data_IF_382964588274
#
_entry.id   IF_382964588274
#
_cell.length_a   1.000
_cell.length_b   1.000
_cell.length_c   1.000
_cell.angle_alpha   90.00
_cell.angle_beta   90.00
_cell.angle_gamma   90.00
#
_symmetry.space_group_name_H-M   'P 1'
#
loop_
_entity.id
_entity.type
_entity.pdbx_description
1 polymer ?
#
# COMPACT_ATOMS: atom_id res chain seq x y z
N UNK A 1 30.60 16.26 13.61
CA UNK A 1 29.57 14.94 13.47
C UNK A 1 30.16 14.31 12.14
N UNK A 2 30.68 13.17 12.49
CA UNK A 2 30.83 12.13 11.64
C UNK A 2 30.15 11.05 11.62
N UNK A 3 29.80 10.56 10.49
CA UNK A 3 28.83 9.74 9.67
C UNK A 3 29.47 7.87 9.63
N UNK A 4 29.46 7.15 10.28
CA UNK A 4 30.56 5.69 9.95
C UNK A 4 29.46 4.54 9.19
N UNK A 5 30.64 4.12 8.42
CA UNK A 5 30.12 3.35 7.24
C UNK A 5 29.22 2.31 7.59
N UNK A 6 28.52 1.97 9.20
CA UNK A 6 27.91 0.91 10.22
C UNK A 6 26.61 1.69 10.75
N UNK A 7 25.94 2.27 10.38
CA UNK A 7 24.60 2.99 10.77
C UNK A 7 24.68 3.60 12.72
N UNK A 8 25.96 3.85 12.74
CA UNK A 8 26.03 4.83 14.21
C UNK A 8 26.22 5.70 13.82
N UNK A 9 26.33 6.76 14.72
CA UNK A 9 26.75 8.31 14.75
C UNK A 9 27.75 8.64 15.87
N UNK A 10 28.81 9.30 16.19
CA UNK A 10 29.29 10.12 17.01
C UNK A 10 29.06 11.35 16.94
N UNK A 11 28.18 11.63 18.31
CA UNK A 11 27.62 12.91 18.89
C UNK A 11 28.99 13.78 19.55
N UNK A 12 29.08 14.54 20.05
CA UNK A 12 29.57 14.91 20.61
C UNK A 12 28.71 15.67 21.97
N UNK A 13 29.03 15.30 23.39
CA UNK A 13 28.36 15.75 24.36
C UNK A 13 28.85 17.03 25.36
N UNK A 14 28.36 17.28 26.47
CA UNK A 14 29.15 18.23 27.64
C UNK A 14 30.32 17.51 28.22
N UNK A 15 30.07 16.01 28.13
CA UNK A 15 31.08 14.84 28.50
C UNK A 15 31.89 14.29 27.78
N UNK A 16 31.83 14.41 26.54
CA UNK A 16 32.56 13.56 25.87
C UNK A 16 31.77 13.21 24.36
N UNK A 17 32.79 12.39 23.91
CA UNK A 17 31.77 11.69 22.79
C UNK A 17 31.11 10.45 23.02
N UNK A 18 29.76 10.22 22.56
CA UNK A 18 28.69 9.53 22.60
C UNK A 18 28.35 8.62 21.47
N UNK A 19 28.54 7.00 21.27
CA UNK A 19 28.43 6.58 20.21
C UNK A 19 27.00 6.15 20.24
N UNK A 20 26.43 6.19 19.41
CA UNK A 20 24.86 6.10 18.95
C UNK A 20 24.77 4.99 17.56
N UNK A 21 24.45 4.22 18.17
CA UNK A 21 24.17 2.62 17.24
C UNK A 21 22.82 2.82 17.65
N UNK A 22 22.12 2.98 16.11
CA UNK A 22 20.98 2.46 15.43
C UNK A 22 20.73 1.23 15.21
N UNK A 23 19.50 0.85 15.83
CA UNK A 23 19.86 -0.54 15.78
C UNK A 23 19.08 -0.87 13.79
N UNK A 24 19.72 -1.84 13.26
CA UNK A 24 20.04 -1.83 12.06
C UNK A 24 18.42 -2.27 11.99
N UNK A 25 17.46 -1.75 10.65
CA UNK A 25 16.20 -1.53 10.74
C UNK A 25 15.35 -2.94 10.79
N UNK A 26 15.13 -3.89 11.88
CA UNK A 26 14.76 -4.99 11.65
C UNK A 26 13.24 -5.07 11.12
N UNK A 27 13.36 -3.90 10.04
CA UNK A 27 12.51 -4.12 8.97
C UNK A 27 13.22 -5.39 7.92
N UNK A 28 13.41 -6.83 8.88
CA UNK A 28 13.88 -7.84 7.99
C UNK A 28 12.49 -8.01 6.81
N UNK A 29 12.87 -8.12 5.83
CA UNK A 29 12.93 -7.48 4.40
C UNK A 29 11.55 -8.67 4.04
N UNK A 30 10.57 -7.61 4.55
CA UNK A 30 9.23 -8.62 5.40
C UNK A 30 8.60 -9.16 4.21
N UNK A 31 8.50 -8.89 2.51
CA UNK A 31 8.40 -9.62 1.60
C UNK A 31 9.01 -9.37 -0.05
N UNK A 32 10.60 -8.99 0.66
CA UNK A 32 11.64 -8.94 -0.37
C UNK A 32 11.80 -7.77 -1.00
N UNK A 33 11.92 -7.38 -2.69
CA UNK A 33 12.56 -6.16 -3.45
C UNK A 33 10.93 -5.75 -3.47
N UNK A 34 10.99 -4.32 -3.82
CA UNK A 34 9.57 -3.75 -4.11
C UNK A 34 10.05 -2.39 -4.98
N UNK A 35 9.57 -1.65 -5.48
CA UNK A 35 8.77 -0.62 -6.12
C UNK A 35 7.71 0.27 -6.05
N UNK A 36 7.63 1.37 -5.85
CA UNK A 36 6.45 2.31 -6.09
C UNK A 36 6.48 3.66 -6.77
N UNK A 37 5.68 3.40 -8.15
CA UNK A 37 5.95 4.77 -8.92
C UNK A 37 4.71 5.83 -8.39
N UNK A 38 5.05 7.00 -7.49
CA UNK A 38 3.87 7.23 -7.19
C UNK A 38 3.65 9.56 -7.65
N UNK A 39 2.84 9.55 -8.71
CA UNK A 39 3.04 10.58 -9.66
C UNK A 39 2.12 11.83 -9.46
N UNK A 40 2.11 12.29 -8.79
CA UNK A 40 1.17 13.98 -9.24
C UNK A 40 1.83 15.05 -9.85
N UNK A 41 1.15 15.18 -10.73
CA UNK A 41 1.62 16.61 -12.10
C UNK A 41 0.96 18.00 -10.92
N UNK A 42 1.18 18.95 -11.64
CA UNK A 42 0.76 20.33 -11.20
C UNK A 42 -0.69 20.75 -11.66
N UNK A 43 -1.62 20.56 -10.66
CA UNK A 43 -3.19 20.72 -10.81
C UNK A 43 -3.78 22.06 -11.73
N UNK A 44 -4.70 21.53 -11.98
CA UNK A 44 -5.04 23.01 -12.61
C UNK A 44 -5.20 24.07 -11.43
N UNK A 45 -4.66 25.37 -11.30
CA UNK A 45 -4.33 26.49 -10.39
C UNK A 45 -6.60 26.95 -10.23
N UNK A 46 -7.06 26.71 -8.55
CA UNK A 46 -8.13 27.00 -8.63
C UNK A 46 -8.85 25.46 -7.61
N UNK A 47 -9.58 27.10 -6.55
CA UNK A 47 -11.11 25.48 -5.98
C UNK A 47 -9.77 24.59 -5.17
N UNK A 48 -9.63 24.36 -4.41
CA UNK A 48 -8.73 23.98 -3.33
C UNK A 48 -8.15 22.42 -3.90
N UNK A 49 -8.23 22.29 -5.20
CA UNK A 49 -7.83 21.06 -6.38
C UNK A 49 -6.21 20.52 -6.01
N UNK A 50 -5.36 22.38 -6.20
CA UNK A 50 -3.92 21.83 -5.21
C UNK A 50 -3.91 21.17 -4.50
N UNK A 51 -4.42 21.49 -2.90
CA UNK A 51 -4.85 20.72 -1.31
C UNK A 51 -5.12 19.79 -1.50
N UNK A 52 -6.45 19.36 -2.47
CA UNK A 52 -7.33 17.88 -2.48
C UNK A 52 -5.88 17.01 -2.98
N UNK A 53 -5.20 17.30 -4.26
CA UNK A 53 -4.35 16.18 -4.75
C UNK A 53 -3.51 15.89 -4.02
N UNK A 54 -2.49 17.47 -2.98
CA UNK A 54 -1.14 17.01 -2.06
C UNK A 54 -1.72 15.71 -1.11
N UNK A 55 -3.04 16.11 -0.67
CA UNK A 55 -3.81 15.35 0.94
C UNK A 55 -4.12 14.00 -0.08
N UNK A 56 -4.57 13.77 -0.95
CA UNK A 56 -4.73 12.30 -1.46
C UNK A 56 -2.76 11.86 -1.86
N UNK A 57 -2.21 12.31 -2.48
CA UNK A 57 -0.70 11.44 -2.87
C UNK A 57 -0.12 11.58 -1.10
N UNK A 58 -0.49 12.63 0.05
CA UNK A 58 0.12 12.56 1.04
C UNK A 58 -0.25 11.25 1.86
N UNK A 59 -1.89 10.92 1.52
CA UNK A 59 -2.95 9.60 2.37
C UNK A 59 -1.70 8.23 1.70
N UNK A 60 -1.46 8.32 0.45
CA UNK A 60 -1.50 7.27 -0.19
C UNK A 60 0.22 6.95 0.27
N UNK A 61 0.79 7.57 0.27
CA UNK A 61 2.52 7.46 0.57
C UNK A 61 2.41 7.45 2.14
N UNK A 62 1.57 7.95 2.81
CA UNK A 62 1.32 7.77 4.22
C UNK A 62 1.30 5.61 4.57
N UNK A 63 -0.03 5.17 3.74
CA UNK A 63 -0.35 4.06 3.93
C UNK A 63 0.72 3.28 3.26
N UNK A 64 1.38 3.60 2.17
CA UNK A 64 2.80 2.75 1.78
C UNK A 64 3.67 2.66 2.89
N UNK A 65 3.75 3.60 3.61
CA UNK A 65 4.77 3.57 4.82
C UNK A 65 4.49 2.82 6.28
N UNK A 66 3.00 3.12 6.01
CA UNK A 66 2.67 2.44 7.29
C UNK A 66 2.54 0.58 7.28
N UNK A 67 2.61 0.08 5.32
CA UNK A 67 2.60 -1.20 4.98
C UNK A 67 4.00 -1.21 4.39
N UNK A 68 5.26 -0.56 5.58
CA UNK A 68 6.49 -0.99 5.21
C UNK A 68 7.29 -0.91 4.49
N UNK A 69 6.93 -0.09 3.25
CA UNK A 69 7.49 0.55 2.21
C UNK A 69 8.15 1.11 3.45
N UNK A 70 9.88 1.49 2.40
CA UNK A 70 10.86 2.41 2.78
C UNK A 70 10.96 3.64 1.79
N UNK A 71 11.30 4.72 2.33
CA UNK A 71 11.33 5.66 0.88
C UNK A 71 11.92 5.32 0.08
N UNK A 72 13.04 4.89 -0.12
CA UNK A 72 13.83 4.20 -0.79
C UNK A 72 13.51 3.34 -2.37
N UNK A 73 12.34 2.78 -0.99
CA UNK A 73 11.39 2.25 -2.29
C UNK A 73 10.13 2.97 -3.07
N UNK A 74 10.19 4.13 -3.14
CA UNK A 74 8.82 4.86 -3.52
C UNK A 74 9.25 5.86 -4.01
N UNK A 75 9.71 6.04 -5.39
CA UNK A 75 9.60 7.00 -6.35
C UNK A 75 8.58 7.73 -6.41
N UNK A 76 8.96 9.21 -6.04
CA UNK A 76 7.52 10.05 -5.87
C UNK A 76 8.03 11.35 -6.30
N UNK A 77 7.17 11.60 -7.56
CA UNK A 77 7.34 12.39 -8.88
C UNK A 77 6.25 13.42 -8.13
N UNK A 78 6.37 14.98 -7.97
CA UNK A 78 5.52 15.72 -7.39
C UNK A 78 6.14 17.09 -7.80
N UNK A 79 5.36 17.63 -8.89
CA UNK A 79 5.44 19.02 -9.01
C UNK A 79 6.03 19.83 -8.42
N UNK A 80 6.44 19.85 -6.89
CA UNK A 80 6.41 21.07 -6.00
C UNK A 80 7.31 20.25 -4.81
N UNK A 81 8.55 19.90 -4.24
CA UNK A 81 9.14 19.39 -3.62
C UNK A 81 8.60 19.35 -1.46
N UNK A 82 8.16 20.11 -1.47
CA UNK A 82 7.36 21.03 -0.27
C UNK A 82 6.25 19.99 0.69
N UNK A 83 5.91 19.23 0.18
CA UNK A 83 4.70 17.90 0.63
C UNK A 83 4.58 17.60 1.44
N UNK A 84 3.74 18.05 2.55
CA UNK A 84 3.26 17.33 3.80
C UNK A 84 2.55 15.78 3.71
N UNK A 85 3.37 14.97 4.45
CA UNK A 85 2.57 13.75 3.90
C UNK A 85 1.72 13.28 5.32
N UNK A 86 2.43 13.58 6.50
CA UNK A 86 2.44 12.98 7.77
C UNK A 86 1.12 13.70 7.94
N UNK A 87 1.45 15.13 7.87
CA UNK A 87 0.25 16.00 8.00
C UNK A 87 0.57 16.85 9.36
N UNK A 88 1.85 17.24 9.48
CA UNK A 88 2.11 17.61 10.95
C UNK A 88 1.99 19.73 10.55
N UNK A 89 2.07 20.12 9.58
CA UNK A 89 2.01 21.04 8.92
C UNK A 89 3.85 21.70 9.05
N UNK A 90 4.53 20.22 8.57
CA UNK A 90 6.20 20.71 7.85
C UNK A 90 6.27 19.81 6.94
N UNK A 91 7.26 20.25 5.75
CA UNK A 91 7.74 19.55 4.42
C UNK A 91 8.08 18.36 4.85
N UNK A 92 7.93 16.98 4.42
CA UNK A 92 8.82 16.16 4.42
C UNK A 92 9.62 15.61 3.46
N UNK A 93 10.98 16.43 3.60
CA UNK A 93 12.19 16.95 3.25
C UNK A 93 12.84 15.66 2.49
N UNK A 94 12.37 14.71 3.14
CA UNK A 94 13.23 13.28 1.87
C UNK A 94 12.37 12.48 1.03
N UNK A 95 11.11 13.12 0.66
CA UNK A 95 9.93 11.97 0.28
C UNK A 95 9.84 12.19 -1.01
N UNK A 96 10.07 13.63 -1.84
CA UNK A 96 10.36 13.77 -3.41
C UNK A 96 11.24 13.67 -3.91
N UNK A 97 11.19 12.68 -4.62
CA UNK A 97 12.36 12.74 -5.48
C UNK A 97 12.60 13.03 -7.12
N UNK A 98 11.46 13.80 -7.71
CA UNK A 98 11.71 14.37 -8.72
C UNK A 98 10.58 15.44 -9.12
N UNK A 99 10.47 16.31 -10.35
CA UNK A 99 11.38 16.86 -10.97
C UNK A 99 12.85 17.93 -10.24
N UNK A 100 12.29 18.42 -9.07
CA UNK A 100 13.02 19.32 -8.11
C UNK A 100 13.01 18.73 -6.82
N UNK A 101 13.85 18.56 -5.81
CA UNK A 101 13.97 17.98 -4.52
C UNK A 101 13.65 19.02 -3.42
N UNK A 102 13.72 18.68 -2.54
CA UNK A 102 13.69 19.94 -1.17
C UNK A 102 15.03 20.25 -1.33
N UNK A 103 15.71 19.41 -0.81
CA UNK A 103 17.31 19.95 -1.23
C UNK A 103 18.08 21.07 -2.24
N UNK A 104 17.29 20.17 -3.28
CA UNK A 104 17.63 21.22 -4.79
C UNK A 104 17.10 22.43 -4.73
N UNK A 105 15.66 22.26 -4.21
CA UNK A 105 14.84 24.01 -3.86
C UNK A 105 15.80 24.77 -2.94
N UNK A 106 16.69 24.17 -1.80
CA UNK A 106 16.97 24.95 -0.57
C UNK A 106 18.34 25.35 -1.28
N UNK A 107 18.89 24.76 -2.17
CA UNK A 107 20.36 25.16 -2.94
C UNK A 107 20.12 26.00 -4.21
N UNK A 108 18.24 26.60 -4.53
CA UNK A 108 18.42 27.44 -5.66
C UNK A 108 17.77 27.38 -6.87
N UNK A 109 17.74 26.33 -6.79
CA UNK A 109 16.48 25.13 -7.78
C UNK A 109 14.99 25.81 -7.86
N UNK A 110 14.67 26.09 -8.94
CA UNK A 110 13.41 26.90 -9.20
C UNK A 110 12.22 25.13 -9.35
N UNK A 111 11.11 25.09 -8.45
CA UNK A 111 10.56 23.98 -8.58
C UNK A 111 9.68 24.30 -10.38
N UNK A 112 9.04 22.65 -10.47
CA UNK A 112 8.75 23.24 -11.73
C UNK A 112 7.56 21.61 -12.33
N UNK A 113 6.52 21.50 -13.31
CA UNK A 113 5.87 21.13 -14.04
C UNK A 113 6.60 19.88 -14.32
N UNK A 114 6.22 18.37 -13.73
CA UNK A 114 6.29 16.76 -14.49
C UNK A 114 6.43 17.19 -15.64
N UNK A 115 7.47 16.31 -16.22
CA UNK A 115 7.15 16.25 -18.04
C UNK A 115 7.29 14.93 -18.53
N UNK A 116 6.95 14.25 -19.45
CA UNK A 116 6.68 12.95 -19.80
C UNK A 116 8.45 12.63 -19.65
N UNK A 117 9.89 13.22 -19.81
CA UNK A 117 10.75 12.85 -19.65
C UNK A 117 11.17 12.38 -17.91
N UNK A 118 10.61 12.95 -16.90
CA UNK A 118 10.98 12.84 -15.39
C UNK A 118 9.77 11.49 -15.44
N UNK A 119 8.62 11.08 -15.48
CA UNK A 119 8.26 9.81 -15.95
C UNK A 119 8.83 8.78 -15.96
N UNK A 120 9.49 8.78 -17.74
CA UNK A 120 10.73 8.19 -18.18
C UNK A 120 11.64 7.45 -17.28
N UNK A 121 12.05 8.44 -16.71
CA UNK A 121 13.22 8.58 -15.22
C UNK A 121 12.96 7.76 -14.53
N UNK A 122 11.76 7.93 -14.08
CA UNK A 122 11.13 7.08 -12.96
C UNK A 122 11.17 5.80 -13.21
N UNK A 123 10.25 5.12 -14.70
CA UNK A 123 10.36 4.06 -14.99
C UNK A 123 11.48 2.96 -15.32
N UNK A 124 12.80 3.78 -15.80
CA UNK A 124 14.07 3.49 -15.91
C UNK A 124 14.61 3.55 -13.97
N UNK A 125 14.31 4.15 -13.07
CA UNK A 125 14.73 3.95 -11.85
C UNK A 125 14.02 2.68 -11.14
N UNK A 126 12.57 2.46 -11.83
CA UNK A 126 12.08 1.36 -11.41
C UNK A 126 12.43 0.17 -12.17
N UNK A 127 12.96 0.17 -13.29
CA UNK A 127 13.65 -0.95 -14.00
C UNK A 127 15.03 -1.17 -12.99
N UNK A 128 15.96 -0.72 -12.50
CA UNK A 128 17.13 -0.81 -11.91
C UNK A 128 16.74 -1.62 -10.74
N UNK A 129 15.73 -1.75 -10.31
CA UNK A 129 15.50 -2.41 -8.74
C UNK A 129 15.46 -3.53 -9.36
N UNK A 130 15.16 -4.66 -10.68
CA UNK A 130 15.24 -5.55 -11.37
C UNK A 130 13.86 -6.27 -10.71
N UNK A 131 14.36 -7.53 -10.60
CA UNK A 131 13.27 -8.50 -10.82
C UNK A 131 12.73 -8.11 -9.04
N UNK A 132 11.05 -8.07 -8.82
CA UNK A 132 10.45 -7.65 -7.64
C UNK A 132 9.82 -8.92 -6.94
N UNK A 133 9.87 -8.66 -6.33
CA UNK A 133 8.89 -9.56 -5.12
C UNK A 133 7.49 -9.50 -5.26
N UNK A 134 6.62 -8.23 -5.14
CA UNK A 134 5.87 -7.89 -5.36
C UNK A 134 5.48 -7.05 -6.86
N UNK A 135 4.40 -6.53 -7.16
CA UNK A 135 4.15 -5.89 -8.43
C UNK A 135 4.41 -4.81 -8.03
N UNK A 136 5.00 -3.54 -9.41
CA UNK A 136 5.72 -2.24 -9.41
C UNK A 136 4.07 -1.94 -9.40
N UNK A 137 3.79 -0.92 -8.31
CA UNK A 137 2.85 -0.17 -8.38
C UNK A 137 2.96 1.36 -8.70
N UNK A 138 1.89 1.93 -9.86
CA UNK A 138 2.36 3.15 -10.04
C UNK A 138 1.06 3.46 -10.00
N UNK A 139 1.14 4.62 -9.07
CA UNK A 139 0.16 4.88 -8.85
C UNK A 139 -0.42 6.72 -9.15
N UNK A 140 -1.09 7.50 -10.15
CA UNK A 140 -0.94 8.66 -10.81
C UNK A 140 -2.31 9.25 -10.28
N UNK A 141 -2.22 10.43 -9.69
CA UNK A 141 -2.56 11.47 -8.54
C UNK A 141 -3.25 12.79 -9.79
N UNK A 142 -3.63 13.02 -10.42
CA UNK A 142 -3.63 14.04 -11.27
C UNK A 142 -4.85 14.37 -12.23
N UNK A 143 -4.97 15.73 -12.76
CA UNK A 143 -6.03 16.19 -13.63
C UNK A 143 -6.34 15.74 -14.97
N UNK A 144 -7.71 14.97 -14.93
CA UNK A 144 -8.06 14.36 -15.73
C UNK A 144 -8.40 15.27 -17.29
N UNK A 145 -8.48 15.15 -18.67
CA UNK A 145 -8.82 16.08 -19.42
C UNK A 145 -9.82 15.04 -20.06
N UNK A 146 -10.92 15.74 -20.71
CA UNK A 146 -12.28 14.76 -21.30
C UNK A 146 -11.62 14.04 -22.16
N UNK A 147 -10.72 13.98 -22.76
CA UNK A 147 -9.83 12.86 -23.71
C UNK A 147 -9.12 11.58 -22.67
N UNK A 148 -9.70 11.65 -21.67
CA UNK A 148 -8.82 11.16 -20.17
C UNK A 148 -7.56 10.82 -20.13
N UNK A 149 -6.61 12.00 -20.71
CA UNK A 149 -5.14 11.99 -20.70
C UNK A 149 -5.05 12.99 -19.25
N UNK A 150 -4.07 12.25 -18.82
CA UNK A 150 -3.61 13.03 -17.79
C UNK A 150 -2.83 14.58 -17.58
N UNK A 151 -3.25 15.62 -17.69
CA UNK A 151 -2.17 17.12 -17.38
C UNK A 151 -0.82 16.69 -16.99
N UNK A 152 -0.41 16.96 -17.34
CA UNK A 152 1.28 17.49 -16.78
C UNK A 152 1.56 18.29 -16.67
N UNK A 153 1.17 19.41 -17.18
CA UNK A 153 2.11 20.96 -17.17
C UNK A 153 0.50 21.43 -17.80
N UNK A 154 -0.08 22.40 -16.79
CA UNK A 154 -1.10 23.47 -16.86
C UNK A 154 -0.76 24.03 -17.51
N UNK A 155 0.83 24.84 -17.97
CA UNK A 155 0.99 26.40 -18.76
C UNK A 155 1.14 25.88 -19.92
N UNK A 156 1.67 24.50 -20.32
CA UNK A 156 2.10 23.71 -21.56
C UNK A 156 0.73 23.41 -21.86
N UNK A 157 -0.24 22.89 -21.68
CA UNK A 157 -1.19 21.74 -21.71
C UNK A 157 -0.64 20.63 -21.85
N UNK A 158 0.77 20.23 -21.48
CA UNK A 158 1.33 19.17 -21.79
C UNK A 158 0.60 17.55 -21.07
N UNK A 159 0.17 16.83 -21.56
CA UNK A 159 -0.70 15.68 -21.12
C UNK A 159 -0.02 14.54 -21.67
N UNK A 160 -0.21 13.55 -20.41
CA UNK A 160 0.42 12.35 -20.46
C UNK A 160 -0.59 11.19 -20.97
N UNK A 161 -0.63 10.47 -22.73
CA UNK A 161 -1.68 9.71 -23.02
C UNK A 161 -1.72 8.33 -22.27
N UNK A 162 -2.53 7.54 -22.37
CA UNK A 162 -2.90 6.00 -22.20
C UNK A 162 -1.59 5.50 -22.69
N UNK A 163 -1.58 5.62 -24.62
CA UNK A 163 -0.54 5.01 -25.07
C UNK A 163 0.84 5.29 -24.55
N UNK A 164 1.22 6.48 -24.18
CA UNK A 164 2.52 6.92 -23.81
C UNK A 164 2.74 5.84 -22.71
N UNK A 165 1.59 5.95 -21.83
CA UNK A 165 2.16 5.43 -20.22
C UNK A 165 1.65 3.98 -20.53
N UNK A 166 1.17 2.98 -21.61
CA UNK A 166 1.05 1.54 -21.72
C UNK A 166 2.49 1.04 -22.63
N UNK A 167 3.18 2.18 -23.41
CA UNK A 167 4.92 1.98 -23.66
C UNK A 167 5.72 1.85 -22.61
N UNK A 168 5.29 2.90 -21.55
CA UNK A 168 6.65 2.94 -20.15
C UNK A 168 6.24 1.67 -19.50
N UNK A 169 4.99 1.21 -19.59
CA UNK A 169 4.97 -0.25 -18.62
C UNK A 169 5.21 -1.36 -19.65
N UNK A 170 4.74 -1.55 -20.92
CA UNK A 170 5.41 -2.54 -21.61
C UNK A 170 7.23 -2.67 -21.33
N UNK A 171 8.15 -1.72 -21.48
CA UNK A 171 9.34 -1.78 -21.50
C UNK A 171 9.84 -1.75 -19.80
N UNK A 172 8.82 -1.59 -19.15
CA UNK A 172 9.13 -2.05 -18.25
C UNK A 172 9.10 -3.41 -17.97
N UNK A 173 8.15 -4.22 -18.08
CA UNK A 173 7.21 -5.09 -17.83
C UNK A 173 8.44 -6.34 -18.68
N UNK A 174 8.73 -6.12 -20.05
CA UNK A 174 9.21 -6.81 -21.26
C UNK A 174 10.64 -6.62 -20.33
N UNK A 175 11.34 -5.68 -19.88
CA UNK A 175 12.83 -5.45 -18.98
C UNK A 175 13.13 -6.42 -17.70
N UNK A 176 12.03 -6.67 -16.90
CA UNK A 176 11.98 -6.93 -15.81
C UNK A 176 11.31 -8.39 -15.32
N UNK A 177 10.14 -8.34 -16.15
CA UNK A 177 9.47 -9.47 -15.75
C UNK A 177 8.39 -9.25 -14.71
N UNK A 178 8.09 -8.29 -13.85
CA UNK A 178 7.58 -7.94 -12.96
C UNK A 178 6.00 -7.79 -13.42
N UNK A 179 5.05 -8.04 -12.80
CA UNK A 179 4.17 -7.77 -12.69
C UNK A 179 3.76 -6.10 -12.32
N UNK A 180 2.54 -5.56 -12.80
CA UNK A 180 2.48 -4.33 -12.37
C UNK A 180 0.56 -4.33 -12.45
N UNK A 181 1.24 -3.20 -11.01
CA UNK A 181 -0.44 -2.54 -10.76
C UNK A 181 -0.56 -0.69 -11.06
N UNK A 182 -1.82 -0.57 -12.10
CA UNK A 182 -1.79 0.84 -12.25
C UNK A 182 -2.68 1.42 -11.48
N UNK A 183 -2.83 2.12 -10.88
CA UNK A 183 -3.88 3.20 -10.01
C UNK A 183 -4.04 4.83 -10.63
N UNK A 184 -5.34 4.87 -10.84
CA UNK A 184 -5.32 6.18 -11.98
C UNK A 184 -6.58 6.74 -10.68
N UNK A 185 -6.03 7.97 -10.14
CA UNK A 185 -7.37 9.12 -9.23
C UNK A 185 -7.03 10.39 -10.33
N UNK A 186 -8.05 10.24 -11.27
CA UNK A 186 -8.44 11.16 -12.12
C UNK A 186 -9.69 11.21 -12.48
N UNK A 187 -10.11 12.28 -13.38
CA UNK A 187 -11.08 12.48 -13.91
C UNK A 187 -11.64 11.65 -15.56
N UNK A 188 -12.58 11.20 -16.14
CA UNK A 188 -12.24 10.15 -17.28
C UNK A 188 -10.83 8.96 -17.31
N UNK A 189 -10.80 8.89 -16.04
CA UNK A 189 -9.72 7.84 -15.76
C UNK A 189 -9.80 6.38 -16.61
N UNK A 190 -11.39 6.50 -16.38
CA UNK A 190 -11.54 4.79 -17.21
C UNK A 190 -11.54 4.91 -19.15
N UNK A 191 -11.22 5.83 -19.54
CA UNK A 191 -11.18 6.34 -20.69
C UNK A 191 -9.18 6.00 -21.36
N UNK A 192 -8.40 5.57 -20.25
CA UNK A 192 -7.29 4.93 -20.51
C UNK A 192 -7.00 3.44 -20.61
N UNK A 193 -7.99 2.56 -19.83
CA UNK A 193 -7.63 1.28 -20.29
C UNK A 193 -7.36 0.65 -21.08
N UNK A 194 -8.18 0.66 -22.08
CA UNK A 194 -7.63 -0.11 -23.76
C UNK A 194 -6.32 0.18 -24.07
N UNK A 195 -5.79 1.53 -23.60
CA UNK A 195 -4.47 1.71 -24.28
C UNK A 195 -3.32 1.31 -23.12
N UNK A 196 -3.92 1.25 -21.78
CA UNK A 196 -3.19 0.37 -21.09
C UNK A 196 -3.31 -1.50 -20.68
N UNK A 197 -4.31 -1.86 -21.63
CA UNK A 197 -3.97 -3.37 -21.72
C UNK A 197 -2.44 -3.88 -21.56
N UNK A 198 -2.54 -4.94 -21.27
CA UNK A 198 -0.97 -5.61 -21.32
C UNK A 198 -1.08 -6.96 -20.09
N UNK A 199 -0.20 -7.96 -20.91
CA UNK A 199 -0.29 -9.50 -19.81
C UNK A 199 0.82 -9.01 -18.23
N UNK A 200 0.06 -9.55 -16.82
CA UNK A 200 0.14 -9.80 -15.68
C UNK A 200 0.04 -8.12 -15.47
N UNK A 201 -0.90 -7.55 -15.54
CA UNK A 201 -0.87 -5.94 -15.38
C UNK A 201 -2.58 -6.21 -14.81
N UNK A 202 -2.58 -5.38 -13.39
CA UNK A 202 -4.40 -4.67 -12.95
C UNK A 202 -4.32 -3.71 -13.06
N UNK A 203 -4.90 -2.71 -13.66
CA UNK A 203 -5.66 -1.33 -13.42
C UNK A 203 -6.94 -0.83 -12.84
N UNK A 204 -6.94 0.04 -12.19
CA UNK A 204 -7.71 0.48 -11.44
C UNK A 204 -8.09 2.03 -12.42
N UNK A 205 -9.07 2.34 -12.05
CA UNK A 205 -9.23 3.93 -12.90
C UNK A 205 -10.37 4.10 -11.27
N UNK A 206 -10.41 5.65 -11.16
CA UNK A 206 -11.02 6.23 -10.09
C UNK A 206 -12.68 6.32 -10.44
N UNK A 207 -12.83 6.75 -11.83
CA UNK A 207 -14.00 7.03 -12.58
C UNK A 207 -14.14 6.27 -13.78
N UNK A 208 -15.62 6.29 -14.74
CA UNK A 208 -15.74 5.78 -16.10
C UNK A 208 -14.85 6.54 -16.95
N UNK A 209 -15.01 6.46 -18.37
CA UNK A 209 -14.57 6.77 -19.65
C UNK A 209 -15.57 8.57 -19.82
N UNK A 210 -16.39 8.65 -18.95
CA UNK A 210 -17.43 9.59 -19.29
C UNK A 210 -17.90 10.66 -17.89
N UNK A 211 -17.11 10.17 -16.43
CA UNK A 211 -17.72 10.98 -15.70
C UNK A 211 -15.73 11.51 -14.76
N UNK A 212 -16.16 12.57 -13.99
CA UNK A 212 -15.57 13.57 -13.53
C UNK A 212 -15.13 13.05 -12.14
N UNK A 213 -13.90 13.71 -11.99
CA UNK A 213 -13.93 13.67 -10.09
C UNK A 213 -15.03 13.97 -9.31
N UNK A 214 -15.27 13.28 -8.42
CA UNK A 214 -16.38 14.16 -7.21
C UNK A 214 -16.05 13.96 -5.89
N UNK A 215 -15.18 15.08 -5.25
CA UNK A 215 -14.28 15.22 -3.98
C UNK A 215 -15.61 16.61 -3.30
N UNK A 216 -16.17 16.36 -2.49
CA UNK A 216 -16.34 17.19 -1.39
C UNK A 216 -15.17 17.93 -0.74
N UNK A 217 -15.18 19.53 -0.89
CA UNK A 217 -14.28 20.20 -0.97
C UNK A 217 -14.21 20.77 0.53
N UNK A 218 -15.15 20.15 1.46
CA UNK A 218 -14.83 20.31 2.76
C UNK A 218 -13.98 18.94 3.56
N UNK A 219 -13.83 17.56 2.96
CA UNK A 219 -13.28 17.27 3.13
C UNK A 219 -11.32 17.15 2.31
N UNK A 220 -11.31 17.66 1.92
CA UNK A 220 -10.31 18.06 1.34
C UNK A 220 -9.42 16.46 0.75
N UNK A 221 -10.29 15.61 0.09
CA UNK A 221 -9.67 14.81 -0.48
C UNK A 221 -9.52 13.40 0.14
N UNK A 222 -10.25 13.26 1.21
CA UNK A 222 -10.69 11.97 2.39
C UNK A 222 -11.81 11.13 1.61
N UNK A 223 -12.39 11.75 1.32
CA UNK A 223 -13.32 11.16 0.11
C UNK A 223 -13.33 10.93 -1.05
N UNK A 224 -11.99 10.88 -1.58
CA UNK A 224 -11.17 10.82 -2.68
C UNK A 224 -10.98 8.93 -2.89
N UNK A 225 -11.32 8.07 -3.98
CA UNK A 225 -11.18 6.95 -4.43
C UNK A 225 -10.25 6.50 -3.91
N UNK A 226 -9.05 6.87 -3.80
CA UNK A 226 -7.55 6.18 -4.10
C UNK A 226 -7.46 6.19 -2.14
N UNK A 227 -7.59 7.57 -1.49
CA UNK A 227 -7.78 7.92 0.09
C UNK A 227 -8.32 6.83 0.56
N UNK A 228 -9.27 6.20 0.36
CA UNK A 228 -10.43 4.78 0.44
C UNK A 228 -9.71 4.07 0.33
N UNK A 229 -9.26 4.04 -0.90
CA UNK A 229 -8.59 2.10 -1.45
C UNK A 229 -7.36 2.11 -0.90
N UNK A 230 -6.61 3.15 -0.56
CA UNK A 230 -5.12 3.16 -0.23
C UNK A 230 -5.48 2.53 1.48
N UNK A 231 -6.37 3.17 2.01
CA UNK A 231 -6.75 3.10 3.91
C UNK A 231 -7.37 1.50 3.95
N UNK A 232 -8.25 0.86 2.96
CA UNK A 232 -8.65 -0.43 3.13
C UNK A 232 -7.56 -1.60 2.82
N UNK A 233 -6.32 -1.40 2.02
CA UNK A 233 -5.50 -1.74 1.65
C UNK A 233 -4.30 -1.57 3.02
N UNK A 234 -4.11 -0.49 3.18
CA UNK A 234 -3.35 -0.14 4.59
C UNK A 234 -3.83 -1.37 6.04
N UNK A 235 -5.41 -1.42 6.00
CA UNK A 235 -5.23 -1.83 7.10
C UNK A 235 -5.42 -4.08 6.64
N UNK A 236 -4.98 -4.12 6.28
CA UNK A 236 -4.45 -5.79 5.46
C UNK A 236 -5.76 -6.54 4.12
N UNK A 237 -6.24 -5.36 3.70
CA UNK A 237 -7.14 -5.82 2.71
C UNK A 237 -6.07 -6.11 1.84
N UNK A 238 -7.00 -7.08 1.06
CA UNK A 238 -6.49 -7.70 -0.57
C UNK A 238 -6.79 -6.56 -1.80
N UNK A 239 -6.09 -6.22 -2.52
CA UNK A 239 -6.36 -5.10 -3.82
C UNK A 239 -8.36 -5.56 -4.23
N UNK A 240 -8.45 -6.42 -4.04
CA UNK A 240 -10.19 -6.80 -4.80
C UNK A 240 -11.02 -6.45 -3.49
N UNK A 241 -10.81 -6.85 -2.40
CA UNK A 241 -11.14 -6.81 -1.10
C UNK A 241 -11.52 -5.53 -0.83
N UNK A 242 -10.45 -4.23 -1.04
CA UNK A 242 -10.29 -3.01 -1.12
C UNK A 242 -10.85 -2.11 -1.69
N UNK A 243 -10.67 -2.82 -3.11
CA UNK A 243 -11.80 -2.13 -3.95
C UNK A 243 -12.63 -2.23 -3.60
N UNK A 244 -13.58 -2.60 -3.20
CA UNK A 244 -15.03 -3.18 -3.36
C UNK A 244 -14.86 -2.29 -1.68
N UNK A 245 -14.87 -2.21 -1.14
CA UNK A 245 -14.67 -1.74 0.36
C UNK A 245 -14.83 0.01 -0.12
N UNK A 246 -13.74 0.30 -1.22
CA UNK A 246 -13.62 2.29 -1.31
C UNK A 246 -15.25 2.20 -2.26
N UNK A 247 -15.25 1.32 -3.27
CA UNK A 247 -16.47 1.63 -3.91
C UNK A 247 -18.31 1.92 -3.24
N UNK A 248 -18.08 1.11 -2.09
CA UNK A 248 -19.64 1.12 -1.80
C UNK A 248 -20.25 2.13 -1.34
N UNK A 249 -19.61 3.06 -0.96
CA UNK A 249 -19.85 4.53 -0.49
C UNK A 249 -19.78 6.04 -2.01
N UNK A 250 -19.45 5.43 -2.57
CA UNK A 250 -19.00 6.59 -3.70
C UNK A 250 -20.20 6.99 -4.46
N UNK A 251 -20.37 8.03 -5.01
CA UNK A 251 -21.01 8.84 -6.28
C UNK A 251 -20.05 8.38 -7.78
N UNK A 252 -18.59 8.46 -7.42
CA UNK A 252 -17.88 8.28 -8.54
C UNK A 252 -18.07 6.61 -8.79
N UNK A 253 -17.95 6.15 -10.15
CA UNK A 253 -18.02 4.33 -10.29
C UNK A 253 -16.36 4.14 -11.12
N UNK A 254 -15.54 3.39 -9.87
CA UNK A 254 -14.53 3.33 -9.85
C UNK A 254 -14.22 1.77 -10.71
N UNK A 255 -13.69 1.43 -11.60
CA UNK A 255 -13.39 0.44 -12.74
C UNK A 255 -12.08 -0.45 -12.17
N UNK A 256 -12.62 -1.42 -12.26
CA UNK A 256 -11.32 -2.77 -12.04
C UNK A 256 -10.88 -3.22 -13.10
N UNK A 257 -9.85 -3.79 -13.73
CA UNK A 257 -9.33 -4.53 -14.77
C UNK A 257 -8.25 -5.30 -14.38
N UNK A 258 -8.50 -6.71 -13.78
CA UNK A 258 -7.95 -7.80 -12.81
C UNK A 258 -7.44 -8.96 -13.80
N UNK A 259 -7.45 -8.45 -15.11
CA UNK A 259 -6.74 -9.35 -16.24
C UNK A 259 -5.94 -8.65 -17.34
N UNK A 260 -6.06 -7.60 -16.70
CA UNK A 260 -4.86 -6.98 -17.90
C UNK A 260 -5.46 -6.97 -19.57
N UNK A 261 -7.01 -6.97 -19.66
CA UNK A 261 -7.59 -6.99 -21.64
C UNK A 261 -7.88 -5.56 -21.95
N UNK A 262 -8.10 -5.02 -20.93
CA UNK A 262 -8.53 -3.43 -21.29
C UNK A 262 -9.77 -2.86 -21.09
N UNK A 263 -10.26 -3.98 -20.72
CA UNK A 263 -12.29 -4.05 -20.94
C UNK A 263 -12.67 -4.45 -19.28
N UNK A 264 -13.90 -3.95 -18.91
CA UNK A 264 -14.28 -4.02 -17.74
C UNK A 264 -16.17 -5.14 -17.88
N UNK A 265 -15.53 -6.30 -17.16
CA UNK A 265 -16.20 -7.33 -17.30
C UNK A 265 -17.02 -7.82 -16.15
N UNK A 266 -18.38 -8.82 -15.83
CA UNK A 266 -17.91 -9.45 -15.03
C UNK A 266 -17.51 -10.68 -14.43
N UNK A 267 -16.02 -10.88 -15.07
CA UNK A 267 -15.16 -11.54 -14.83
C UNK A 267 -13.94 -11.24 -13.83
N UNK A 268 -13.50 -9.77 -14.06
CA UNK A 268 -12.79 -8.52 -13.23
C UNK A 268 -13.30 -8.75 -11.66
N UNK A 269 -15.11 -8.71 -11.76
CA UNK A 269 -15.69 -8.41 -10.47
C UNK A 269 -15.59 -10.12 -9.55
N UNK A 270 -14.73 -10.85 -10.20
CA UNK A 270 -14.47 -12.05 -9.42
C UNK A 270 -12.93 -11.89 -8.49
N UNK A 271 -12.19 -10.57 -8.95
CA UNK A 271 -10.85 -10.82 -8.33
C UNK A 271 -10.00 -11.56 -8.11
N UNK A 272 -9.39 -12.74 -9.19
CA UNK A 272 -8.55 -13.76 -10.07
C UNK A 272 -7.19 -13.34 -9.31
N UNK A 273 -7.00 -12.37 -9.57
CA UNK A 273 -5.62 -11.65 -9.45
C UNK A 273 -5.51 -10.82 -8.65
N UNK A 274 -6.61 -9.87 -7.83
CA UNK A 274 -6.35 -8.93 -7.21
C UNK A 274 -6.84 -9.21 -5.70
N UNK A 275 -7.42 -10.54 -5.76
CA UNK A 275 -7.88 -11.23 -4.15
C UNK A 275 -6.40 -11.77 -3.90
N UNK A 276 -5.39 -12.12 -4.46
CA UNK A 276 -4.09 -13.03 -3.91
C UNK A 276 -3.04 -11.73 -3.52
N UNK A 277 -3.28 -10.27 -4.21
CA UNK A 277 -2.29 -9.43 -3.92
C UNK A 277 -2.48 -8.44 -2.59
N UNK A 278 -1.94 -8.30 -1.79
CA UNK A 278 -1.99 -7.02 -0.54
C UNK A 278 -1.09 -6.18 -1.01
N UNK A 279 -0.86 -5.09 -0.38
CA UNK A 279 -0.21 -3.54 -0.14
C UNK A 279 1.13 -4.32 0.63
N UNK A 280 2.25 -4.60 -0.44
CA UNK A 280 3.50 -5.31 0.45
C UNK A 280 3.22 -6.66 1.08
N UNK A 281 2.35 -7.66 0.73
CA UNK A 281 1.95 -8.71 1.22
C UNK A 281 1.38 -9.05 2.43
N UNK A 282 0.66 -9.89 2.29
CA UNK A 282 -1.04 -10.09 3.17
C UNK A 282 -0.86 -10.50 4.55
N UNK A 283 0.44 -10.64 4.81
CA UNK A 283 0.51 -11.17 6.33
C UNK A 283 0.22 -11.65 6.75
N UNK A 284 -0.97 -12.52 6.66
CA UNK A 284 -1.61 -13.85 7.38
C UNK A 284 -0.94 -14.73 8.20
N UNK A 285 -1.59 -15.04 9.44
CA UNK A 285 -1.24 -16.32 10.02
C UNK A 285 -0.82 -17.57 8.64
N UNK A 286 -0.08 -18.35 8.97
CA UNK A 286 0.42 -19.30 7.99
C UNK A 286 0.21 -20.98 8.59
N UNK A 287 -0.81 -21.49 8.34
CA UNK A 287 -1.16 -22.90 8.01
C UNK A 287 0.06 -23.69 7.75
N UNK A 288 0.46 -24.98 8.46
CA UNK A 288 1.55 -25.69 7.63
C UNK A 288 0.90 -26.13 6.40
N UNK A 289 -0.10 -27.00 6.76
CA UNK A 289 -0.93 -27.34 5.49
C UNK A 289 -2.63 -26.36 5.32
N UNK A 290 -3.49 -26.54 3.97
CA UNK A 290 -4.64 -26.30 4.05
C UNK A 290 -5.85 -27.26 4.63
N UNK A 291 -5.49 -27.97 4.43
CA UNK A 291 -6.75 -29.24 5.30
C UNK A 291 -6.12 -30.02 6.09
N UNK A 292 -6.66 -30.72 7.12
CA UNK A 292 -6.23 -31.16 8.32
C UNK A 292 -7.16 -32.46 8.55
N UNK A 293 -6.95 -33.77 9.05
CA UNK A 293 -7.66 -34.45 9.04
C UNK A 293 -7.49 -35.37 10.57
N UNK A 294 -7.77 -36.38 10.96
CA UNK A 294 -7.66 -36.88 12.59
C UNK A 294 -5.83 -37.68 12.24
N UNK A 295 -5.40 -37.46 13.53
CA UNK A 295 -3.91 -37.73 13.87
C UNK A 295 -3.04 -36.41 12.84
N UNK A 296 -3.64 -35.85 12.41
CA UNK A 296 -2.22 -34.88 11.52
C UNK A 296 -2.49 -33.50 13.02
N UNK A 297 -1.38 -32.78 13.09
CA UNK A 297 -1.00 -31.49 13.95
C UNK A 297 -1.25 -30.24 13.15
N UNK A 298 -2.21 -29.78 13.57
CA UNK A 298 -2.30 -28.27 12.91
C UNK A 298 -1.24 -27.06 13.72
N UNK A 299 -0.36 -26.62 12.46
CA UNK A 299 0.59 -25.86 13.49
C UNK A 299 0.44 -24.67 12.56
N UNK A 300 0.60 -23.29 13.32
CA UNK A 300 0.12 -22.22 12.85
C UNK A 300 1.18 -21.23 12.89
N UNK A 301 2.12 -20.35 11.77
CA UNK A 301 3.47 -19.82 12.50
C UNK A 301 2.70 -17.72 11.82
N UNK A 302 3.18 -17.08 12.75
CA UNK A 302 3.38 -15.74 12.29
C UNK A 302 4.17 -14.95 11.03
N UNK A 303 3.88 -14.28 10.45
CA UNK A 303 4.57 -13.51 9.48
C UNK A 303 5.77 -12.63 10.79
N UNK A 304 6.69 -12.37 10.41
CA UNK A 304 7.58 -11.50 11.21
C UNK A 304 7.36 -10.08 11.63
N UNK A 305 7.22 -9.50 13.16
CA UNK A 305 7.07 -8.62 13.32
C UNK A 305 7.95 -7.12 13.38
N UNK A 306 7.04 -6.31 13.14
CA UNK A 306 7.63 -4.65 12.61
C UNK A 306 8.10 -4.51 13.99
N UNK A 307 9.36 -3.67 14.06
CA UNK A 307 9.91 -3.01 15.38
C UNK A 307 8.81 -2.00 16.01
N UNK A 308 8.32 -1.48 15.36
CA UNK A 308 7.15 -0.08 15.19
C UNK A 308 6.10 -1.05 15.91
N UNK A 309 4.98 -2.02 16.04
CA UNK A 309 4.33 -2.67 16.30
C UNK A 309 4.01 -3.63 17.55
N UNK A 310 2.87 -3.61 17.93
CA UNK A 310 2.57 -4.75 18.63
C UNK A 310 1.30 -5.41 17.90
N UNK A 311 1.35 -6.60 18.40
CA UNK A 311 0.53 -8.01 17.56
C UNK A 311 -0.50 -8.79 18.68
N UNK A 312 -1.77 -9.04 18.10
CA UNK A 312 -2.55 -9.64 18.45
C UNK A 312 -3.29 -10.59 17.80
N UNK A 313 -3.18 -11.72 18.54
CA UNK A 313 -3.41 -12.96 17.69
C UNK A 313 -4.76 -13.90 18.03
N UNK A 314 -5.43 -13.69 17.10
CA UNK A 314 -6.60 -15.19 17.65
C UNK A 314 -6.72 -16.04 16.58
N UNK A 315 -8.50 -17.27 16.63
CA UNK A 315 -9.01 -18.17 16.21
C UNK A 315 -10.33 -17.86 16.26
N UNK A 316 -11.23 -17.97 15.46
CA UNK A 316 -12.79 -18.61 15.27
C UNK A 316 -12.31 -20.13 15.09
N UNK A 317 -13.34 -20.49 15.84
CA UNK A 317 -13.83 -21.75 15.52
C UNK A 317 -15.12 -21.75 14.21
N UNK A 318 -15.70 -22.83 13.53
CA UNK A 318 -16.60 -23.13 12.79
C UNK A 318 -17.78 -22.74 13.46
N UNK A 319 -18.14 -22.42 14.56
CA UNK A 319 -19.51 -21.97 15.17
C UNK A 319 -19.38 -21.13 15.44
N UNK A 320 -18.40 -19.93 15.29
CA UNK A 320 -18.26 -18.54 15.06
C UNK A 320 -17.88 -17.55 16.58
N UNK A 321 -17.62 -18.79 17.27
CA UNK A 321 -17.00 -18.82 18.61
C UNK A 321 -14.90 -18.21 18.05
N UNK A 322 -15.01 -17.06 19.00
CA UNK A 322 -13.49 -16.20 18.89
C UNK A 322 -12.76 -16.33 20.15
N UNK A 323 -11.56 -16.67 20.03
CA UNK A 323 -10.33 -16.88 21.01
C UNK A 323 -9.37 -15.99 20.85
N UNK A 324 -8.98 -15.56 21.90
CA UNK A 324 -7.88 -14.60 21.82
C UNK A 324 -6.66 -15.42 22.49
N UNK A 325 -4.99 -15.27 21.61
CA UNK A 325 -3.77 -16.18 22.55
C UNK A 325 -3.10 -14.88 23.06
N UNK A 326 -2.68 -15.07 24.46
CA UNK A 326 -1.36 -14.03 24.64
C UNK A 326 -0.21 -14.61 24.75
N UNK A 327 -0.15 -16.14 24.20
CA UNK A 327 1.44 -16.60 24.35
C UNK A 327 1.11 -18.16 23.66
N UNK A 328 1.91 -19.20 23.08
CA UNK A 328 1.70 -20.66 22.42
C UNK A 328 0.69 -21.52 23.12
N UNK A 329 -0.08 -21.68 22.36
CA UNK A 329 -1.48 -22.08 22.93
C UNK A 329 -2.23 -21.74 23.89
N UNK A 330 -1.99 -20.90 24.70
CA UNK A 330 -2.78 -20.00 25.84
C UNK A 330 -4.05 -19.54 25.00
N UNK A 331 -4.75 -19.97 25.03
CA UNK A 331 -6.39 -19.71 24.54
C UNK A 331 -6.83 -19.40 25.54
N UNK A 332 -7.92 -18.11 25.63
CA UNK A 332 -8.97 -17.17 26.20
C UNK A 332 -9.96 -16.40 24.93
N UNK A 333 -11.07 -16.29 26.06
CA UNK A 333 -12.28 -15.81 25.06
C UNK A 333 -11.64 -14.61 25.03
N UNK A 334 -12.73 -14.07 23.85
CA UNK A 334 -12.53 -12.48 23.44
C UNK A 334 -13.01 -11.66 24.69
N UNK A 335 -12.39 -10.96 25.52
CA UNK A 335 -12.63 -10.02 26.43
C UNK A 335 -12.82 -8.86 26.19
N UNK A 336 -13.18 -7.71 27.01
CA UNK A 336 -12.95 -5.91 27.15
C UNK A 336 -11.52 -5.71 26.66
N UNK A 337 -11.03 -6.72 26.63
CA UNK A 337 -8.76 -6.60 26.54
C UNK A 337 -8.81 -7.12 25.80
N UNK A 338 -7.57 -6.82 24.62
CA UNK A 338 -6.58 -7.88 23.66
C UNK A 338 -5.63 -8.14 24.29
N UNK A 339 -5.19 -9.47 24.49
CA UNK A 339 -3.90 -9.71 25.20
C UNK A 339 -2.58 -9.88 23.96
N UNK A 340 -1.73 -8.77 24.65
CA UNK A 340 -0.77 -8.74 23.55
C UNK A 340 0.24 -9.92 23.73
N UNK A 341 0.72 -10.42 22.32
CA UNK A 341 0.64 -11.45 22.29
C UNK A 341 2.38 -11.63 22.23
N UNK A 342 3.16 -12.41 23.35
CA UNK A 342 4.22 -12.79 24.09
C UNK A 342 4.86 -13.78 23.65
N UNK A 343 4.01 -14.73 22.51
CA UNK A 343 4.95 -15.98 22.36
C UNK A 343 6.20 -15.26 20.85
N UNK A 344 6.18 -16.68 20.28
CA UNK A 344 6.96 -16.29 19.48
C UNK A 344 6.70 -16.49 17.50
N UNK A 345 7.76 -17.09 16.70
CA UNK A 345 6.59 -17.10 15.43
C UNK A 345 5.96 -18.28 15.41
N UNK A 346 5.49 -19.12 16.29
CA UNK A 346 4.76 -20.13 16.14
C UNK A 346 3.16 -19.99 16.98
N UNK A 347 2.37 -19.48 16.81
CA UNK A 347 0.82 -19.08 17.44
C UNK A 347 0.31 -20.85 18.19
N UNK A 348 0.58 -21.49 17.29
CA UNK A 348 -0.38 -23.02 17.98
C UNK A 348 -0.03 -24.14 17.48
N UNK A 349 0.23 -24.89 18.03
CA UNK A 349 0.28 -26.29 17.51
C UNK A 349 -0.29 -27.36 18.39
N UNK A 350 -1.18 -27.92 17.84
CA UNK A 350 -2.58 -28.70 18.26
C UNK A 350 -3.32 -30.11 17.41
N UNK A 351 -2.66 -31.45 18.03
CA UNK A 351 -3.41 -32.47 17.47
C UNK A 351 -4.57 -32.64 17.03
N UNK A 352 -4.74 -32.82 15.93
CA UNK A 352 -6.65 -33.06 15.13
C UNK A 352 -7.05 -34.29 15.80
N UNK A 353 -8.30 -34.25 16.20
CA UNK A 353 -8.55 -35.33 17.16
C UNK A 353 -10.35 -35.23 17.09
N UNK A 354 -11.11 -36.48 17.18
CA UNK A 354 -12.70 -36.33 16.92
C UNK A 354 -13.42 -35.41 17.67
N UNK A 355 -13.07 -34.51 18.90
CA UNK A 355 -13.54 -33.46 19.37
C UNK A 355 -13.24 -32.24 19.03
N UNK A 356 -12.35 -32.08 17.90
CA UNK A 356 -11.90 -30.86 17.34
C UNK A 356 -13.41 -30.64 16.20
N UNK A 357 -14.05 -29.12 16.31
CA UNK A 357 -14.80 -29.27 15.04
C UNK A 357 -14.54 -29.42 13.83
N UNK A 358 -15.22 -29.50 12.86
CA UNK A 358 -15.05 -29.62 11.69
C UNK A 358 -15.50 -28.35 11.13
N UNK A 359 -14.14 -27.88 9.74
CA UNK A 359 -14.74 -26.70 8.70
C UNK A 359 -14.02 -25.98 9.30
N UNK A 360 -13.66 -24.79 8.69
CA UNK A 360 -12.93 -23.33 8.27
C UNK A 360 -12.87 -22.93 10.06
N UNK A 361 -11.66 -22.65 9.94
CA UNK A 361 -10.92 -21.76 11.35
C UNK A 361 -10.61 -20.60 10.46
N UNK A 362 -11.23 -19.25 10.37
CA UNK A 362 -10.21 -17.92 10.46
C UNK A 362 -9.29 -17.93 11.55
N UNK A 363 -8.05 -17.22 11.32
CA UNK A 363 -7.03 -16.90 11.61
C UNK A 363 -6.61 -15.70 11.42
N UNK A 364 -6.80 -14.56 13.16
CA UNK A 364 -6.60 -13.40 13.15
C UNK A 364 -5.05 -12.74 13.31
N UNK A 365 -4.30 -11.98 12.76
CA UNK A 365 -3.36 -10.97 12.88
C UNK A 365 -3.79 -9.51 12.97
N UNK A 366 -4.04 -9.24 14.12
CA UNK A 366 -4.07 -7.50 14.24
C UNK A 366 -2.86 -6.58 14.94
N UNK A 367 -2.41 -5.52 14.19
CA UNK A 367 -1.33 -5.22 14.08
C UNK A 367 -1.65 -3.67 14.23
N UNK A 368 -1.46 -2.85 15.62
CA UNK A 368 -1.45 -1.44 15.73
C UNK A 368 0.46 -1.00 15.86
N UNK A 369 0.42 0.71 16.25
CA UNK A 369 1.38 1.09 16.25
C UNK A 369 1.55 0.27 17.82
N UNK A 370 2.98 0.19 18.35
CA UNK A 370 3.45 0.50 19.67
C UNK A 370 3.08 0.88 20.72
N UNK A 371 2.22 0.25 21.69
CA UNK A 371 1.78 0.99 22.64
C UNK A 371 0.06 1.33 22.34
N UNK A 372 -0.61 1.45 21.62
CA UNK A 372 -1.81 1.73 20.98
C UNK A 372 -2.61 0.58 21.71
N UNK A 373 -3.38 1.13 22.53
CA UNK A 373 -5.11 0.22 22.57
C UNK A 373 -5.40 -0.10 21.21
N UNK A 374 -5.46 -1.15 20.90
CA UNK A 374 -6.58 -1.40 19.61
C UNK A 374 -8.17 -1.37 19.66
N UNK A 375 -8.48 -2.08 21.06
CA UNK A 375 -9.98 -1.94 21.00
C UNK A 375 -10.29 -0.27 21.30
N UNK A 376 -9.46 0.66 21.23
CA UNK A 376 -9.98 1.97 21.44
C UNK A 376 -9.40 2.89 19.93
N UNK A 377 -8.57 2.23 18.93
CA UNK A 377 -8.53 2.92 17.95
C UNK A 377 -8.29 1.76 16.76
N UNK A 378 -9.41 1.56 16.29
CA UNK A 378 -9.96 0.17 15.28
C UNK A 378 -9.48 1.22 14.13
N UNK A 379 -9.39 2.51 13.89
CA UNK A 379 -9.32 3.03 12.94
C UNK A 379 -7.59 3.07 12.10
N UNK A 380 -6.43 2.57 13.03
CA UNK A 380 -5.38 2.13 13.62
C UNK A 380 -4.73 0.48 13.34
N UNK A 381 -5.66 -0.34 13.04
CA UNK A 381 -6.09 -1.56 12.51
C UNK A 381 -5.26 -1.75 11.45
N UNK A 382 -3.99 -3.18 11.38
CA UNK A 382 -3.81 -3.84 10.40
C UNK A 382 -4.44 -4.83 10.84
N UNK A 383 -5.38 -5.60 10.47
CA UNK A 383 -5.76 -6.76 10.38
C UNK A 383 -5.99 -7.75 9.29
N UNK A 384 -5.05 -8.53 9.42
CA UNK A 384 -4.92 -9.56 8.67
C UNK A 384 -5.37 -11.07 8.82
N UNK A 385 -6.25 -11.86 7.99
CA UNK A 385 -7.23 -12.78 8.24
C UNK A 385 -6.48 -14.06 7.59
N UNK A 386 -5.83 -15.09 7.92
CA UNK A 386 -5.73 -16.60 7.41
C UNK A 386 -6.69 -17.36 7.63
N UNK A 387 -6.62 -18.42 7.06
CA UNK A 387 -7.67 -19.62 7.39
C UNK A 387 -7.09 -20.78 7.14
N UNK A 388 -7.57 -21.79 7.66
CA UNK A 388 -7.15 -23.29 8.01
C UNK A 388 -8.55 -24.55 7.46
N UNK A 389 -8.72 -25.34 6.89
CA UNK A 389 -9.64 -26.23 7.14
C UNK A 389 -9.78 -27.79 7.77
N UNK A 390 -10.49 -28.08 9.23
CA UNK A 390 -10.20 -29.33 9.64
C UNK A 390 -11.49 -30.40 8.87
N UNK A 391 -11.28 -31.27 8.35
CA UNK A 391 -11.84 -32.00 7.46
C UNK A 391 -12.17 -33.09 8.24
#
# INVERSE_FOLDING_TARGET
MYKDIDNSLWVGTYNGLAHLTFPQPRLANLSGKRAVLLIHPEPIRGHNTHTIGEKISGSIYNSLLNRYYRNDEIYFLAYKPDIDINQDYHADKNAVDAPVTFLQKSQGATPRAITKADIRQAFSWAQNQGVLNQPLLVVIVGHGMNDGNILLNPATNETLSGAELGVMLNDYQQATQNQAIVILESAYSGALLPALQGQNRVIVSSTTTDQAVQYDPNLLGRDAFSSQYFHALRRGGNFHSAFYEAKRNYTQTPQLDDDGDGMITSRDEQGRVTAQLCLNGCFTPKASQGVYRNGDTIRVTLPPLPVDKDQYVGIALPDGSIFVLSDFNAFSSLGTSLPLWQGGDVMLEVPVNAGLPRGTYPLFLLRVPYGVNPLENPELWELNVGSLVVG
#
